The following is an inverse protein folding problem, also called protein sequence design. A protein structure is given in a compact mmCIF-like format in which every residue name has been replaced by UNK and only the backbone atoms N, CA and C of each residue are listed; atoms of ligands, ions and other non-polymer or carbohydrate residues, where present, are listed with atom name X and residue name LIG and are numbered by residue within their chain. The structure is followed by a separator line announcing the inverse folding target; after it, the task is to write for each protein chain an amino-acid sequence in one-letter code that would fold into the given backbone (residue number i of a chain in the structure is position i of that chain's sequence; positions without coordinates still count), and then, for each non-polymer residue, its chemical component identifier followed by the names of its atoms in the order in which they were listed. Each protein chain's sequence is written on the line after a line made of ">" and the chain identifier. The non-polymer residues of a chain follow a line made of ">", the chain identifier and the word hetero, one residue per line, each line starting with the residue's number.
data_IF_731691857626
#
_entry.id   IF_731691857626
#
_cell.length_a   1.000
_cell.length_b   1.000
_cell.length_c   1.000
_cell.angle_alpha   90.00
_cell.angle_beta   90.00
_cell.angle_gamma   90.00
#
_symmetry.space_group_name_H-M   'P 1'
#
loop_
_entity.id
_entity.type
_entity.pdbx_description
1 polymer ?
#
# COMPACT_ATOMS: atom_id res chain seq x y z
N UNK A 1 -56.88 12.81 -93.39
CA UNK A 1 -57.58 11.58 -92.56
C UNK A 1 -55.89 11.96 -91.48
N UNK A 2 -56.24 12.00 -89.65
CA UNK A 2 -55.65 12.39 -88.84
C UNK A 2 -56.12 11.32 -87.72
N UNK A 3 -55.26 10.47 -87.41
CA UNK A 3 -55.63 9.38 -86.57
C UNK A 3 -55.75 10.05 -84.98
N UNK A 4 -56.91 9.16 -84.36
CA UNK A 4 -57.44 9.16 -82.96
C UNK A 4 -56.05 8.62 -82.17
N UNK A 5 -55.38 9.29 -81.17
CA UNK A 5 -54.76 8.61 -80.15
C UNK A 5 -55.93 8.53 -78.58
N UNK A 6 -56.58 8.02 -78.37
CA UNK A 6 -56.85 7.83 -76.85
C UNK A 6 -55.98 7.31 -75.89
N UNK A 7 -55.62 8.43 -75.13
CA UNK A 7 -55.31 8.15 -74.00
C UNK A 7 -55.85 8.12 -72.93
N UNK A 8 -56.93 7.20 -72.18
CA UNK A 8 -57.42 7.11 -70.84
C UNK A 8 -56.72 6.12 -69.81
N UNK A 9 -56.90 6.90 -68.57
CA UNK A 9 -56.55 6.50 -67.17
C UNK A 9 -54.60 6.86 -67.25
N UNK A 10 -54.49 7.57 -65.94
CA UNK A 10 -53.42 7.79 -65.63
C UNK A 10 -53.32 6.88 -64.93
N UNK A 11 -52.02 6.25 -64.89
CA UNK A 11 -50.96 5.23 -63.95
C UNK A 11 -50.61 5.88 -62.88
N UNK A 12 -51.29 5.76 -61.45
CA UNK A 12 -50.81 6.18 -60.34
C UNK A 12 -49.66 5.40 -59.65
N UNK A 13 -48.60 5.88 -60.16
CA UNK A 13 -46.93 5.70 -59.40
C UNK A 13 -46.70 5.68 -58.22
N UNK A 14 -47.16 4.68 -56.84
CA UNK A 14 -46.55 4.99 -55.97
C UNK A 14 -47.00 5.96 -54.89
N UNK A 15 -47.91 5.57 -54.01
CA UNK A 15 -48.12 6.40 -52.62
C UNK A 15 -46.76 5.82 -51.78
N UNK A 16 -45.91 7.15 -51.46
CA UNK A 16 -45.54 6.77 -49.81
C UNK A 16 -45.64 6.14 -48.96
N UNK A 17 -45.35 5.38 -48.10
CA UNK A 17 -46.02 4.74 -46.89
C UNK A 17 -45.66 5.80 -46.13
N UNK A 18 -46.42 6.65 -44.85
CA UNK A 18 -45.74 7.08 -43.90
C UNK A 18 -45.65 5.91 -42.90
N UNK A 19 -43.81 5.77 -42.93
CA UNK A 19 -43.43 4.64 -41.55
C UNK A 19 -44.32 5.68 -40.56
N UNK A 20 -44.94 4.65 -39.82
CA UNK A 20 -45.40 5.24 -38.32
C UNK A 20 -43.86 5.82 -37.14
N UNK A 21 -44.17 6.81 -36.51
CA UNK A 21 -43.38 7.54 -35.60
C UNK A 21 -43.23 6.36 -34.64
N UNK A 22 -41.60 6.33 -33.99
CA UNK A 22 -41.72 5.50 -32.94
C UNK A 22 -42.73 5.36 -31.96
N UNK A 23 -43.16 6.23 -31.71
CA UNK A 23 -44.04 6.97 -30.88
C UNK A 23 -45.57 5.71 -30.49
N UNK A 24 -45.41 5.90 -32.17
CA UNK A 24 -47.21 5.12 -32.76
C UNK A 24 -46.71 3.69 -32.39
N UNK A 25 -45.66 3.69 -32.97
CA UNK A 25 -45.21 1.92 -32.98
C UNK A 25 -45.39 1.48 -31.26
N UNK A 26 -43.98 2.28 -30.25
CA UNK A 26 -44.35 1.44 -29.11
C UNK A 26 -46.01 1.98 -28.47
N UNK A 27 -47.07 2.55 -28.92
CA UNK A 27 -47.96 2.82 -28.52
C UNK A 27 -49.54 1.69 -29.30
N UNK A 28 -48.64 0.89 -30.12
CA UNK A 28 -49.87 0.06 -30.38
C UNK A 28 -49.48 -1.53 -29.96
N UNK A 29 -48.18 -1.45 -29.46
CA UNK A 29 -48.09 -3.07 -29.01
C UNK A 29 -48.05 -3.30 -27.61
N UNK A 30 -48.29 -4.86 -27.51
CA UNK A 30 -49.01 -5.58 -26.10
C UNK A 30 -47.78 -5.34 -25.29
N UNK A 31 -48.27 -5.01 -24.10
CA UNK A 31 -47.25 -4.98 -22.64
C UNK A 31 -45.88 -6.06 -23.21
N UNK A 32 -45.94 -7.44 -23.50
CA UNK A 32 -45.28 -8.36 -23.71
C UNK A 32 -44.10 -7.51 -25.15
N UNK A 33 -44.41 -7.50 -26.04
CA UNK A 33 -44.09 -6.57 -27.03
C UNK A 33 -43.08 -5.51 -26.93
N UNK A 34 -43.26 -4.61 -25.94
CA UNK A 34 -43.18 -3.25 -25.60
C UNK A 34 -41.71 -3.90 -24.47
N UNK A 35 -41.50 -4.93 -23.64
CA UNK A 35 -40.83 -5.81 -22.99
C UNK A 35 -39.61 -6.01 -23.67
N UNK A 36 -40.00 -7.18 -24.84
CA UNK A 36 -38.84 -7.57 -26.06
C UNK A 36 -38.35 -6.45 -26.91
N UNK A 37 -38.77 -5.17 -27.13
CA UNK A 37 -38.12 -4.05 -27.93
C UNK A 37 -37.60 -3.08 -27.05
N UNK A 38 -37.64 -3.60 -25.00
CA UNK A 38 -36.44 -2.92 -24.26
C UNK A 38 -35.69 -3.51 -24.23
N UNK A 39 -35.75 -5.17 -24.44
CA UNK A 39 -34.54 -5.50 -24.75
C UNK A 39 -33.98 -5.84 -25.40
N UNK A 40 -34.26 -5.76 -26.81
CA UNK A 40 -33.56 -5.89 -27.85
C UNK A 40 -32.63 -4.41 -28.56
N UNK A 41 -33.51 -3.55 -27.90
CA UNK A 41 -32.75 -1.88 -28.15
C UNK A 41 -32.10 -1.44 -27.18
N UNK A 42 -32.62 -1.64 -25.77
CA UNK A 42 -31.87 -1.35 -24.81
C UNK A 42 -31.03 -2.13 -23.39
N UNK A 43 -30.83 -3.45 -23.93
CA UNK A 43 -30.44 -4.33 -22.88
C UNK A 43 -28.72 -3.85 -23.20
N UNK A 44 -27.80 -3.54 -24.31
CA UNK A 44 -26.47 -2.80 -23.90
C UNK A 44 -26.40 -1.48 -22.98
N UNK A 45 -27.16 -0.53 -23.19
CA UNK A 45 -27.68 0.50 -22.29
C UNK A 45 -27.49 0.52 -21.33
N UNK A 46 -28.50 -0.65 -20.75
CA UNK A 46 -28.96 -1.17 -19.26
C UNK A 46 -27.99 -1.80 -19.12
N UNK A 47 -27.14 -2.41 -19.81
CA UNK A 47 -25.58 -2.97 -19.14
C UNK A 47 -24.72 -2.06 -19.19
N UNK A 48 -24.43 -1.28 -19.52
CA UNK A 48 -23.48 0.10 -19.68
C UNK A 48 -24.56 0.72 -18.42
N UNK A 49 -25.08 1.31 -18.29
CA UNK A 49 -25.88 1.65 -16.85
C UNK A 49 -25.21 0.93 -15.63
N UNK A 50 -26.02 -0.14 -15.89
CA UNK A 50 -25.37 -1.22 -14.34
C UNK A 50 -24.03 -1.00 -14.19
N UNK A 51 -23.14 -1.08 -15.05
CA UNK A 51 -21.89 -1.00 -14.82
C UNK A 51 -21.04 0.15 -14.77
N UNK A 52 -22.06 1.53 -14.84
CA UNK A 52 -21.81 2.79 -14.34
C UNK A 52 -22.20 2.72 -13.05
N UNK A 53 -23.21 2.24 -12.22
CA UNK A 53 -23.74 2.39 -11.30
C UNK A 53 -22.57 1.44 -9.88
N UNK A 54 -22.29 0.59 -10.91
CA UNK A 54 -21.49 -0.41 -10.26
C UNK A 54 -19.91 0.43 -9.75
N UNK A 55 -19.65 0.76 -10.90
CA UNK A 55 -18.53 1.46 -10.73
C UNK A 55 -18.29 2.07 -9.71
N UNK A 56 -19.11 3.62 -9.86
CA UNK A 56 -19.97 4.77 -8.91
C UNK A 56 -20.23 4.01 -7.16
N UNK A 57 -20.90 2.88 -7.28
CA UNK A 57 -21.05 2.32 -5.61
C UNK A 57 -18.86 1.83 -5.45
N UNK A 58 -18.72 1.43 -6.65
CA UNK A 58 -16.98 0.67 -6.24
C UNK A 58 -16.48 2.03 -5.66
N UNK A 59 -16.39 3.16 -5.99
CA UNK A 59 -15.69 4.35 -5.98
C UNK A 59 -15.94 4.99 -4.74
N UNK A 60 -17.71 4.95 -4.64
CA UNK A 60 -17.96 5.87 -3.46
C UNK A 60 -17.46 4.48 -2.09
N UNK A 61 -17.63 3.05 -2.33
CA UNK A 61 -16.81 2.11 -1.07
C UNK A 61 -15.28 2.33 -0.67
N UNK A 62 -14.56 2.68 -2.04
CA UNK A 62 -12.82 3.04 -1.70
C UNK A 62 -12.80 4.08 -0.57
N UNK A 63 -13.76 5.76 -1.60
CA UNK A 63 -13.67 6.66 -0.64
C UNK A 63 -14.54 6.73 0.89
N UNK A 64 -15.27 6.15 1.36
CA UNK A 64 -15.89 5.85 2.72
C UNK A 64 -15.36 4.71 3.09
N UNK A 65 -14.63 3.87 2.80
CA UNK A 65 -13.59 2.60 3.08
C UNK A 65 -12.46 3.18 4.05
N UNK A 66 -12.46 3.36 5.44
CA UNK A 66 -11.34 4.36 5.80
C UNK A 66 -10.23 2.86 5.46
N UNK A 67 -8.69 3.73 4.68
CA UNK A 67 -8.15 2.96 4.08
C UNK A 67 -7.36 3.82 5.86
N UNK A 68 -6.96 2.13 6.38
CA UNK A 68 -5.77 2.28 7.59
C UNK A 68 -4.70 2.87 7.04
N UNK A 69 -3.97 3.93 7.80
CA UNK A 69 -2.58 4.41 7.09
C UNK A 69 -1.51 4.18 8.13
N UNK A 70 -0.71 3.44 8.00
CA UNK A 70 0.55 2.71 8.38
C UNK A 70 1.20 3.95 9.22
N UNK A 71 1.88 4.55 10.10
CA UNK A 71 2.38 5.66 10.39
C UNK A 71 3.85 5.61 10.60
N UNK A 72 4.15 3.95 11.06
CA UNK A 72 5.65 3.82 11.13
C UNK A 72 5.80 1.89 11.11
N UNK A 73 6.74 1.24 10.51
CA UNK A 73 6.94 0.11 9.75
C UNK A 73 8.64 -0.40 10.40
N UNK A 74 8.42 -1.34 11.22
CA UNK A 74 9.48 -1.88 11.60
C UNK A 74 9.73 -3.21 11.47
N UNK A 75 10.71 -3.78 10.47
CA UNK A 75 11.03 -5.21 10.36
C UNK A 75 11.66 -5.83 11.26
N UNK A 76 11.60 -6.62 12.12
CA UNK A 76 12.72 -7.51 12.95
C UNK A 76 13.09 -8.71 12.60
N UNK A 77 13.81 -9.09 12.20
CA UNK A 77 14.72 -10.03 11.44
C UNK A 77 14.88 -10.93 12.61
N UNK A 78 14.90 -12.14 12.36
CA UNK A 78 15.28 -13.38 13.62
C UNK A 78 14.95 -13.37 15.02
N UNK A 79 13.52 -12.92 14.74
CA UNK A 79 13.02 -12.19 16.31
C UNK A 79 13.03 -13.35 17.62
N UNK A 80 13.48 -12.48 18.50
CA UNK A 80 13.87 -13.61 19.61
C UNK A 80 12.59 -12.72 20.92
N UNK A 81 11.83 -11.96 20.47
CA UNK A 81 11.29 -11.82 21.42
C UNK A 81 9.58 -12.43 21.41
N UNK A 82 8.72 -12.72 22.70
CA UNK A 82 7.69 -12.90 22.65
C UNK A 82 6.48 -12.46 21.55
N UNK A 83 5.38 -12.76 20.97
CA UNK A 83 4.49 -12.23 20.39
C UNK A 83 3.53 -11.17 21.04
N UNK A 84 3.61 -11.36 22.63
CA UNK A 84 3.16 -10.84 23.63
C UNK A 84 3.76 -9.38 23.68
N UNK A 85 5.17 -9.41 24.09
CA UNK A 85 5.97 -8.45 23.80
C UNK A 85 5.99 -7.58 22.63
N UNK A 86 6.11 -7.88 21.20
CA UNK A 86 5.73 -7.37 20.48
C UNK A 86 4.65 -6.45 20.20
N UNK A 87 3.68 -7.33 20.56
CA UNK A 87 2.08 -6.56 20.81
C UNK A 87 1.57 -5.78 21.68
N UNK A 88 2.43 -5.50 23.10
CA UNK A 88 2.31 -4.35 24.09
C UNK A 88 3.30 -3.44 24.12
N UNK A 89 4.30 -3.74 22.89
CA UNK A 89 5.30 -2.31 22.61
C UNK A 89 4.75 -1.73 21.53
N UNK A 90 3.87 -2.68 19.91
CA UNK A 90 3.04 -2.05 19.57
C UNK A 90 2.06 -0.70 19.67
N UNK A 91 1.19 -1.32 20.69
CA UNK A 91 0.28 -0.63 20.99
C UNK A 91 0.57 0.63 22.27
N UNK A 92 1.52 0.51 22.76
CA UNK A 92 2.04 1.15 23.61
C UNK A 92 2.96 2.74 22.64
N UNK A 93 2.99 2.13 21.59
CA UNK A 93 4.36 3.30 20.66
C UNK A 93 2.98 3.84 20.07
N UNK A 94 1.47 2.89 19.74
CA UNK A 94 0.76 3.67 18.76
C UNK A 94 0.12 4.60 20.42
N UNK A 95 -0.24 4.68 21.21
CA UNK A 95 -0.34 5.15 22.04
C UNK A 95 0.48 6.48 22.53
N UNK A 96 1.22 5.89 22.11
CA UNK A 96 2.62 7.59 22.77
C UNK A 96 2.48 8.34 21.44
N UNK A 97 2.57 8.30 20.27
CA UNK A 97 1.78 8.90 19.03
C UNK A 97 0.67 9.32 18.89
N UNK A 98 -0.44 9.36 19.43
CA UNK A 98 -1.81 9.10 19.67
C UNK A 98 -2.73 9.12 18.82
N UNK A 99 -2.44 7.98 17.94
CA UNK A 99 -2.63 8.12 16.52
C UNK A 99 -4.03 6.68 16.68
N UNK A 100 -5.09 7.56 15.76
CA UNK A 100 -6.34 6.94 15.60
C UNK A 100 -6.51 5.25 15.15
N UNK A 101 -6.99 4.47 16.04
CA UNK A 101 -6.73 3.24 15.76
C UNK A 101 -8.04 2.92 14.43
N UNK A 102 -8.74 3.92 14.40
CA UNK A 102 -9.64 3.59 13.04
C UNK A 102 -8.80 3.69 11.65
N UNK A 103 -8.19 4.79 12.00
CA UNK A 103 -7.32 5.46 10.34
C UNK A 103 -6.19 5.06 10.38
N UNK A 104 -5.70 4.65 11.20
CA UNK A 104 -3.75 4.51 11.31
C UNK A 104 -3.43 3.56 12.47
N UNK A 105 -2.14 3.27 11.94
CA UNK A 105 -1.86 1.84 12.79
C UNK A 105 -0.25 1.97 12.62
N UNK A 106 0.11 1.15 13.45
CA UNK A 106 1.92 0.55 14.05
C UNK A 106 2.19 -0.44 13.35
N UNK A 107 2.99 -1.08 12.26
CA UNK A 107 3.78 -2.37 11.74
C UNK A 107 4.54 -2.69 12.32
N UNK A 108 5.19 -3.60 13.49
CA UNK A 108 6.21 -4.16 13.70
C UNK A 108 5.81 -5.62 13.55
N UNK A 109 6.75 -6.05 12.10
CA UNK A 109 6.60 -7.18 11.74
C UNK A 109 7.31 -7.96 11.77
N UNK A 110 7.70 -9.01 12.87
CA UNK A 110 8.91 -9.86 13.84
C UNK A 110 8.86 -11.19 12.72
N UNK A 111 8.12 -11.54 11.39
CA UNK A 111 8.10 -12.79 10.74
C UNK A 111 9.42 -13.10 9.58
N UNK A 112 9.87 -12.18 9.71
CA UNK A 112 11.63 -12.28 9.02
C UNK A 112 12.09 -13.34 9.46
N UNK A 113 12.30 -14.75 9.71
CA UNK A 113 13.48 -15.25 9.70
C UNK A 113 14.18 -15.88 8.55
N UNK A 114 15.27 -15.63 8.92
CA UNK A 114 16.60 -15.63 7.79
C UNK A 114 18.05 -16.65 7.94
N UNK A 115 17.27 -17.02 9.57
CA UNK A 115 18.71 -17.74 9.75
C UNK A 115 18.32 -19.68 9.63
N UNK A 116 16.89 -19.77 9.44
CA UNK A 116 16.55 -21.19 8.92
C UNK A 116 16.55 -22.20 8.06
N UNK A 117 17.55 -21.70 7.05
CA UNK A 117 17.22 -22.33 5.65
C UNK A 117 16.11 -21.76 4.52
N UNK A 118 16.48 -22.13 3.07
CA UNK A 118 15.78 -21.27 2.03
C UNK A 118 15.33 -19.87 2.42
N UNK A 119 15.19 -19.08 3.02
CA UNK A 119 14.96 -17.81 3.09
C UNK A 119 14.48 -16.98 2.22
N UNK A 120 14.73 -16.98 0.88
CA UNK A 120 14.47 -16.27 -0.70
C UNK A 120 13.41 -16.02 -0.67
N UNK A 121 12.91 -16.26 -0.45
CA UNK A 121 11.54 -15.53 -0.10
C UNK A 121 11.30 -14.62 0.81
N UNK A 122 11.99 -14.93 2.44
CA UNK A 122 11.42 -13.66 3.33
C UNK A 122 12.22 -12.78 2.78
N UNK A 123 13.11 -12.57 2.48
CA UNK A 123 14.47 -11.89 1.92
C UNK A 123 13.83 -10.79 0.71
N UNK A 124 13.43 -11.54 -0.43
CA UNK A 124 12.66 -10.92 -1.26
C UNK A 124 11.27 -10.03 -1.26
N UNK A 125 10.68 -10.52 -0.22
CA UNK A 125 9.14 -10.06 0.94
C UNK A 125 10.14 -8.55 1.37
N UNK A 126 10.87 -8.42 2.32
CA UNK A 126 11.93 -7.44 2.64
C UNK A 126 12.37 -6.43 1.71
N UNK A 127 12.69 -7.15 0.62
CA UNK A 127 13.13 -6.47 -0.44
C UNK A 127 12.06 -5.41 -1.17
N UNK A 128 11.17 -6.38 -1.13
CA UNK A 128 9.59 -5.64 -2.13
C UNK A 128 8.80 -4.69 -1.09
N UNK A 129 8.93 -4.49 0.02
CA UNK A 129 8.66 -3.33 1.77
C UNK A 129 8.78 -2.33 1.55
N UNK A 130 10.56 -2.34 1.58
CA UNK A 130 11.58 -1.86 1.07
C UNK A 130 11.51 -0.63 -0.51
N UNK A 131 11.33 -1.24 -1.16
CA UNK A 131 11.28 -1.03 -2.60
C UNK A 131 9.82 0.16 -2.70
N UNK A 132 8.93 -0.63 -2.25
CA UNK A 132 7.55 0.33 -2.18
C UNK A 132 7.70 1.77 -1.35
N UNK A 133 9.06 1.43 -0.42
CA UNK A 133 8.65 2.78 0.79
C UNK A 133 7.75 2.27 1.88
N UNK A 134 7.50 1.45 2.24
CA UNK A 134 6.82 0.82 3.21
C UNK A 134 7.38 0.52 4.75
N UNK A 135 8.61 0.68 4.53
CA UNK A 135 9.72 -0.22 6.08
C UNK A 135 10.64 1.25 6.28
N UNK A 136 10.30 1.50 7.64
CA UNK A 136 11.03 2.35 8.37
C UNK A 136 12.45 2.06 8.93
N UNK A 137 12.27 1.07 9.97
CA UNK A 137 13.51 0.72 9.92
C UNK A 137 13.06 -0.87 10.01
N UNK A 138 14.73 -1.37 9.96
CA UNK A 138 15.26 -3.12 10.26
C UNK A 138 16.17 -2.96 11.98
N UNK A 139 15.35 -4.12 12.09
CA UNK A 139 16.72 -4.61 13.72
C UNK A 139 16.46 -5.78 13.53
N UNK A 140 17.61 -6.44 13.46
CA UNK A 140 18.35 -7.81 12.94
C UNK A 140 19.72 -7.92 13.70
N UNK A 141 19.92 -9.37 14.58
CA UNK A 141 21.20 -9.45 14.99
C UNK A 141 22.49 -8.78 13.54
N UNK A 142 23.09 -8.93 14.02
CA UNK A 142 24.45 -8.01 13.89
C UNK A 142 25.33 -8.39 13.10
N UNK A 143 25.31 -9.71 12.31
CA UNK A 143 25.65 -10.63 11.60
C UNK A 143 24.56 -10.18 9.80
N UNK A 144 22.91 -10.43 10.22
CA UNK A 144 22.13 -9.94 9.12
C UNK A 144 21.99 -8.10 9.04
N UNK A 145 22.13 -7.54 10.02
CA UNK A 145 22.39 -5.89 10.06
C UNK A 145 23.43 -5.58 8.94
N UNK A 146 24.75 -5.99 9.19
CA UNK A 146 25.92 -5.64 8.16
C UNK A 146 25.88 -6.37 6.70
N UNK A 147 25.08 -7.19 6.33
CA UNK A 147 24.68 -7.77 5.67
C UNK A 147 24.04 -6.61 4.59
N UNK A 148 22.30 -6.01 5.17
CA UNK A 148 22.02 -5.15 4.47
C UNK A 148 22.51 -3.92 4.42
N UNK A 149 23.74 -3.70 5.38
CA UNK A 149 24.28 -2.33 5.43
C UNK A 149 25.13 -2.41 4.45
N UNK A 150 26.11 -3.21 4.23
CA UNK A 150 26.87 -3.16 3.06
C UNK A 150 26.05 -3.17 1.44
N UNK A 151 24.94 -3.72 1.60
CA UNK A 151 23.95 -3.63 0.76
C UNK A 151 23.73 -2.00 0.03
N UNK A 152 23.91 -1.25 1.10
CA UNK A 152 23.22 0.38 0.85
C UNK A 152 21.82 0.59 1.56
N UNK A 153 21.19 -0.28 2.14
CA UNK A 153 19.74 -0.29 2.67
C UNK A 153 19.75 0.68 3.74
N UNK A 154 20.63 0.96 4.38
CA UNK A 154 20.36 2.26 5.21
C UNK A 154 21.22 3.65 5.43
N UNK A 155 20.41 4.18 5.53
CA UNK A 155 20.93 5.56 5.50
C UNK A 155 22.08 5.91 6.59
N UNK A 156 22.77 6.87 6.72
CA UNK A 156 23.92 7.63 7.87
C UNK A 156 22.77 7.89 8.91
N UNK A 157 23.13 7.33 10.44
CA UNK A 157 22.50 7.69 11.34
C UNK A 157 22.81 9.70 11.80
N UNK A 158 23.72 10.60 11.33
CA UNK A 158 24.17 11.82 10.93
C UNK A 158 23.28 12.45 9.85
N UNK A 159 22.49 12.08 8.93
CA UNK A 159 21.66 12.67 8.23
C UNK A 159 20.04 12.27 8.51
N UNK A 160 19.73 11.02 9.55
CA UNK A 160 18.48 10.63 9.77
C UNK A 160 18.02 11.36 11.19
N UNK A 161 19.33 11.72 11.78
CA UNK A 161 18.66 11.93 13.24
C UNK A 161 18.86 13.53 14.04
N UNK A 162 18.21 14.27 14.70
CA UNK A 162 18.50 15.18 15.14
C UNK A 162 20.00 15.16 15.83
N UNK A 163 20.53 16.62 16.32
CA UNK A 163 21.69 16.52 16.32
C UNK A 163 22.10 16.10 17.79
N UNK A 164 20.86 16.33 18.93
CA UNK A 164 20.76 15.99 20.23
C UNK A 164 20.90 14.52 20.26
N UNK A 165 19.84 13.77 19.60
CA UNK A 165 19.72 12.38 19.58
C UNK A 165 20.95 11.44 18.93
N UNK A 166 21.54 11.83 18.12
CA UNK A 166 22.84 11.82 17.49
C UNK A 166 23.84 11.26 18.66
N UNK A 167 24.03 12.98 19.12
CA UNK A 167 24.97 13.06 19.93
C UNK A 167 24.82 11.73 21.50
N UNK A 168 23.65 11.40 21.86
CA UNK A 168 23.33 10.86 23.09
C UNK A 168 23.66 9.75 22.85
N UNK A 169 23.30 8.85 21.80
CA UNK A 169 23.37 7.43 21.34
C UNK A 169 24.78 7.17 20.50
N UNK A 170 25.97 8.00 20.75
CA UNK A 170 27.19 7.92 19.69
C UNK A 170 27.94 6.64 20.81
N UNK A 171 27.37 6.37 22.12
CA UNK A 171 28.18 5.43 22.39
C UNK A 171 27.77 3.93 21.99
N UNK A 172 26.40 4.04 21.59
CA UNK A 172 25.64 2.99 20.84
C UNK A 172 25.81 2.77 19.35
N UNK A 173 26.76 3.23 18.73
CA UNK A 173 26.60 3.21 17.37
C UNK A 173 27.20 1.69 16.57
N UNK A 174 27.00 2.03 15.83
CA UNK A 174 27.53 0.53 14.99
C UNK A 174 28.27 1.39 13.76
N UNK A 175 30.02 1.60 13.77
CA UNK A 175 30.34 1.73 12.66
C UNK A 175 30.47 0.79 11.01
N UNK A 176 30.35 0.98 9.76
CA UNK A 176 29.80 -0.03 8.96
C UNK A 176 30.72 0.65 8.02
N UNK A 177 31.66 0.25 6.69
CA UNK A 177 31.57 0.19 4.88
C UNK A 177 30.29 0.01 4.67
N UNK A 178 29.85 0.61 3.68
CA UNK A 178 28.93 -0.03 2.54
C UNK A 178 29.71 0.17 0.90
N UNK A 179 28.74 -0.41 -0.08
CA UNK A 179 29.00 -0.16 -1.26
C UNK A 179 29.23 0.62 -2.01
N UNK A 180 28.53 1.55 -1.52
CA UNK A 180 28.47 3.20 -1.90
C UNK A 180 29.21 3.69 -1.11
N UNK A 181 29.19 3.63 -0.43
CA UNK A 181 30.62 4.41 0.96
C UNK A 181 31.65 3.49 1.47
N UNK A 182 32.69 3.85 1.16
CA UNK A 182 33.94 2.49 2.07
C UNK A 182 34.05 3.66 2.90
N UNK A 183 34.03 4.29 3.14
CA UNK A 183 34.39 5.15 4.77
C UNK A 183 33.16 4.85 5.67
N UNK A 184 33.89 4.31 6.93
CA UNK A 184 33.48 3.88 7.81
C UNK A 184 32.21 5.01 8.79
N UNK A 185 30.71 4.85 8.30
CA UNK A 185 30.17 5.45 8.72
C UNK A 185 29.06 4.96 9.89
N UNK A 186 28.58 5.70 10.99
CA UNK A 186 27.67 5.13 11.73
C UNK A 186 26.05 4.97 11.34
N UNK A 187 26.21 3.51 10.95
CA UNK A 187 24.89 3.16 10.01
C UNK A 187 23.79 2.54 10.88
N UNK A 188 24.21 2.00 12.15
CA UNK A 188 23.40 1.12 13.32
C UNK A 188 23.29 1.37 14.14
N UNK A 189 22.29 1.41 15.29
CA UNK A 189 22.06 1.43 16.60
C UNK A 189 22.27 0.09 17.64
N UNK A 190 23.04 0.24 18.38
CA UNK A 190 22.87 -1.49 19.34
C UNK A 190 21.37 -0.90 19.82
N UNK A 191 20.80 -2.16 20.47
CA UNK A 191 20.04 -1.91 21.11
C UNK A 191 19.90 -2.23 22.15
N UNK A 192 21.08 -2.84 23.12
CA UNK A 192 21.71 -3.82 24.15
C UNK A 192 21.00 -3.03 25.87
N UNK A 193 20.81 -1.29 25.48
CA UNK A 193 20.49 -0.72 26.19
C UNK A 193 19.14 -0.05 26.34
N UNK A 194 18.51 -0.92 24.76
CA UNK A 194 16.99 -0.38 24.92
C UNK A 194 16.11 -1.02 25.32
N UNK A 195 15.05 -0.48 26.04
CA UNK A 195 13.77 -1.27 26.90
C UNK A 195 13.17 -2.19 26.50
N UNK A 196 13.35 -2.84 24.85
CA UNK A 196 12.81 -3.57 23.96
C UNK A 196 13.26 -4.92 24.04
N UNK A 197 15.07 -4.45 24.15
CA UNK A 197 15.78 -5.63 23.86
C UNK A 197 17.70 -5.71 24.15
N UNK A 198 16.96 -5.03 25.65
CA UNK A 198 17.96 -5.33 26.89
C UNK A 198 18.23 -6.47 27.34
N UNK A 199 19.36 -6.86 26.98
CA UNK A 199 19.89 -8.41 27.73
C UNK A 199 19.21 -9.68 26.35
N UNK A 200 18.38 -8.77 25.32
CA UNK A 200 17.61 -9.94 23.95
C UNK A 200 18.99 -10.43 23.23
N UNK A 201 19.30 -11.32 22.78
CA UNK A 201 20.55 -11.95 21.62
C UNK A 201 19.64 -12.78 20.86
N UNK A 202 20.05 -12.78 19.72
CA UNK A 202 20.07 -13.74 18.37
C UNK A 202 21.29 -14.93 18.53
N UNK A 203 21.38 -15.93 18.77
CA UNK A 203 22.50 -16.85 18.87
C UNK A 203 23.76 -16.40 19.21
N UNK A 204 23.12 -15.44 20.05
CA UNK A 204 24.88 -14.72 20.89
C UNK A 204 25.23 -13.20 20.63
N UNK A 205 24.20 -12.92 19.35
CA UNK A 205 24.59 -11.38 18.77
C UNK A 205 23.86 -10.63 19.13
N UNK A 206 23.66 -9.55 19.23
CA UNK A 206 23.39 -8.76 20.18
C UNK A 206 22.13 -7.52 18.16
N UNK A 207 21.25 -7.08 19.16
CA UNK A 207 20.08 -6.48 18.12
C UNK A 207 20.85 -5.42 17.58
N UNK A 208 20.75 -4.80 16.55
CA UNK A 208 21.35 -3.53 15.83
C UNK A 208 20.14 -2.89 14.97
N UNK A 209 19.35 -1.93 15.04
CA UNK A 209 18.62 -1.04 14.11
C UNK A 209 19.13 -0.23 13.39
N UNK A 210 18.70 -0.04 12.20
CA UNK A 210 18.79 0.62 10.84
C UNK A 210 18.00 1.42 10.42
N UNK A 211 18.20 2.75 10.01
CA UNK A 211 16.97 3.67 9.37
C UNK A 211 17.17 3.14 8.12
N UNK A 212 16.15 2.64 7.42
CA UNK A 212 16.18 2.44 5.95
C UNK A 212 16.32 3.49 4.89
N UNK A 213 17.06 3.45 4.36
CA UNK A 213 17.40 4.69 3.31
C UNK A 213 16.12 5.60 2.73
N UNK A 214 15.19 5.15 2.53
CA UNK A 214 14.12 5.42 1.55
C UNK A 214 13.01 5.42 2.44
N UNK A 215 13.10 5.77 3.81
CA UNK A 215 11.99 5.28 4.59
C UNK A 215 11.23 6.33 4.67
N UNK A 216 9.83 6.15 5.07
CA UNK A 216 8.76 7.40 4.23
C UNK A 216 8.13 8.21 5.99
N UNK A 217 8.55 7.66 7.01
CA UNK A 217 7.77 8.19 8.33
C UNK A 217 8.81 8.86 8.94
N UNK A 218 9.29 9.69 8.83
CA UNK A 218 11.03 10.61 9.05
C UNK A 218 10.64 10.80 10.90
N UNK A 219 9.19 11.45 11.18
CA UNK A 219 9.22 11.87 12.38
C UNK A 219 8.96 10.81 13.30
N UNK A 220 7.96 9.99 13.25
CA UNK A 220 7.60 9.14 13.66
C UNK A 220 9.15 7.90 13.72
N UNK A 221 9.57 8.19 12.99
CA UNK A 221 11.12 7.07 13.41
C UNK A 221 11.91 7.32 14.20
N UNK A 222 12.55 8.43 14.34
CA UNK A 222 12.62 9.57 15.05
C UNK A 222 12.20 9.19 16.77
N UNK A 223 11.55 9.98 16.65
CA UNK A 223 10.06 8.94 17.62
C UNK A 223 10.04 8.12 18.34
N UNK A 224 10.29 6.61 17.59
CA UNK A 224 10.20 5.33 18.04
C UNK A 224 11.67 5.22 18.39
N UNK A 225 12.75 5.70 17.76
CA UNK A 225 14.20 5.63 18.57
C UNK A 225 14.20 6.30 20.02
N UNK A 226 13.71 7.50 20.42
CA UNK A 226 13.41 8.34 21.52
C UNK A 226 12.52 7.02 22.79
N UNK A 227 11.46 6.69 21.95
CA UNK A 227 10.55 5.63 22.51
C UNK A 227 11.61 4.60 23.74
N UNK A 228 12.16 3.98 22.58
CA UNK A 228 13.35 2.93 22.82
C UNK A 228 14.24 2.92 23.85
N UNK A 229 14.83 3.87 23.73
CA UNK A 229 15.79 4.97 24.81
C UNK A 229 15.28 5.61 25.78
N UNK A 230 13.98 5.42 26.40
CA UNK A 230 13.18 6.45 27.29
C UNK A 230 13.89 6.86 28.39
N UNK A 231 15.39 6.72 28.55
CA UNK A 231 16.31 7.76 29.25
C UNK A 231 16.72 9.08 28.18
N UNK A 232 16.92 8.78 26.99
CA UNK A 232 17.51 10.36 26.31
C UNK A 232 17.06 11.36 27.02
N UNK A 233 17.89 12.04 27.33
CA UNK A 233 17.74 13.40 28.47
C UNK A 233 18.17 14.41 27.45
#
# INVERSE_FOLDING_TARGET
>A
MPKQSRLEEPVTIYQPRELPSEKEKLKNMSLMGKLDYLWEYYKIHALGGILAIAVIIYVIYQVVTPNISTQFYAAIIDNALPPETIEAYTNGFSDHLALDPKLEDIQINDTFYMSGGNNYNMQQALTAYIAAREVDVIIAPESSFLNYARNDYFTKLSEALPTDIYSSLTDSFLLSDTNGDPDKNAYGIYLNDSDLFKGITYDGEPYVLGIVANYPHKENTVEFIHYLFKDLK
#
